data_IF_570079846341
#
_entry.id   IF_570079846341
#
_cell.length_a   1.000
_cell.length_b   1.000
_cell.length_c   1.000
_cell.angle_alpha   90.00
_cell.angle_beta   90.00
_cell.angle_gamma   90.00
#
_symmetry.space_group_name_H-M   'P 1'
#
loop_
_entity.id
_entity.type
_entity.pdbx_description
1 polymer ?
#
# COMPACT_ATOMS: atom_id res chain seq x y z
N UNK A 1 1.57 -18.30 3.57
CA UNK A 1 2.84 -17.19 4.21
C UNK A 1 3.11 -16.14 2.83
N UNK A 2 1.96 -15.42 2.28
CA UNK A 2 2.48 -14.55 1.45
C UNK A 2 3.35 -13.60 1.85
N UNK A 3 5.03 -13.55 1.42
CA UNK A 3 5.85 -12.55 1.55
C UNK A 3 5.47 -11.24 0.45
N UNK A 4 4.93 -10.38 0.73
CA UNK A 4 5.51 -9.45 -0.58
C UNK A 4 7.03 -9.38 -0.68
N UNK A 5 7.73 -10.45 -1.30
CA UNK A 5 8.85 -9.99 -1.39
C UNK A 5 8.31 -8.91 -2.76
N UNK A 6 9.82 -7.92 -2.50
CA UNK A 6 10.08 -7.07 -3.42
C UNK A 6 10.74 -7.22 -4.63
N UNK A 7 10.31 -8.29 -5.53
CA UNK A 7 10.68 -8.65 -6.73
C UNK A 7 10.86 -7.65 -7.95
N UNK A 8 12.00 -6.63 -7.72
CA UNK A 8 12.01 -5.52 -8.73
C UNK A 8 11.87 -4.11 -7.86
N UNK A 9 11.99 -3.98 -6.65
CA UNK A 9 12.90 -2.84 -6.26
C UNK A 9 14.52 -3.06 -6.23
N UNK A 10 15.00 -2.53 -7.16
CA UNK A 10 16.51 -3.08 -7.66
C UNK A 10 17.13 -1.60 -6.80
N UNK A 11 17.39 -1.84 -5.82
CA UNK A 11 18.38 -1.39 -5.02
C UNK A 11 19.60 -1.78 -6.09
N UNK A 12 20.85 -1.11 -6.41
CA UNK A 12 21.69 -1.84 -6.55
C UNK A 12 22.41 -2.85 -5.40
N UNK A 13 23.36 -3.65 -6.01
CA UNK A 13 23.41 -4.68 -5.48
C UNK A 13 24.19 -4.17 -4.28
N UNK A 14 25.39 -3.21 -4.61
CA UNK A 14 25.81 -2.21 -4.27
C UNK A 14 26.25 -1.64 -3.01
N UNK A 15 24.44 -0.92 -3.22
CA UNK A 15 23.53 -0.62 -1.84
C UNK A 15 23.50 -1.17 -0.65
N UNK A 16 23.08 -2.23 -1.13
CA UNK A 16 22.54 -3.57 0.23
C UNK A 16 23.75 -3.97 0.92
N UNK A 17 24.81 -4.16 -0.04
CA UNK A 17 26.41 -4.59 0.66
C UNK A 17 26.72 -3.47 1.53
N UNK A 18 26.78 -2.09 1.21
CA UNK A 18 27.65 -1.10 2.01
C UNK A 18 26.40 -0.73 3.04
N UNK A 19 25.03 -1.12 3.14
CA UNK A 19 24.59 -0.81 4.10
C UNK A 19 24.62 -2.06 5.47
N UNK A 20 24.83 -2.83 5.06
CA UNK A 20 25.49 -4.54 5.37
C UNK A 20 26.46 -4.24 6.23
N UNK A 21 27.29 -3.61 5.67
CA UNK A 21 29.04 -2.98 5.91
C UNK A 21 28.86 -2.26 7.28
N UNK A 22 28.11 -1.24 6.86
CA UNK A 22 27.95 -0.04 8.23
C UNK A 22 26.52 0.25 8.62
N UNK A 23 25.99 -0.33 9.79
CA UNK A 23 24.93 -0.37 10.46
C UNK A 23 25.49 0.48 11.62
N UNK A 24 24.46 1.17 11.71
CA UNK A 24 24.43 1.76 13.24
C UNK A 24 24.08 0.80 13.94
N UNK A 25 25.32 0.94 14.88
CA UNK A 25 25.44 -0.21 16.00
C UNK A 25 24.97 0.50 17.55
N UNK A 26 24.40 -0.22 18.27
CA UNK A 26 24.52 0.31 19.45
C UNK A 26 24.88 -0.91 20.49
N UNK A 27 25.82 -0.45 21.31
CA UNK A 27 27.18 -1.07 21.86
C UNK A 27 27.68 -2.19 21.47
N UNK A 28 27.56 -1.94 20.16
CA UNK A 28 28.73 -2.74 19.63
C UNK A 28 27.58 -4.04 18.53
N UNK A 29 26.24 -3.52 18.85
CA UNK A 29 25.28 -4.94 18.48
C UNK A 29 24.21 -4.21 17.83
N UNK A 30 24.37 -5.34 16.20
CA UNK A 30 23.67 -4.71 15.10
C UNK A 30 21.87 -4.99 15.87
N UNK A 31 21.27 -4.35 15.56
CA UNK A 31 19.80 -4.50 15.13
C UNK A 31 19.35 -3.84 14.04
N UNK A 32 17.74 -3.99 14.31
CA UNK A 32 16.83 -3.09 12.85
C UNK A 32 15.37 -2.61 14.34
N UNK A 33 14.83 -2.00 13.15
CA UNK A 33 13.30 -2.00 14.03
C UNK A 33 12.15 -2.15 13.01
N UNK A 34 11.49 -3.17 13.88
CA UNK A 34 10.18 -3.19 13.70
C UNK A 34 8.96 -1.93 13.76
N UNK A 35 8.60 -1.59 12.66
CA UNK A 35 7.57 -0.89 12.37
C UNK A 35 6.28 -0.69 11.81
N UNK A 36 5.43 -0.82 12.51
CA UNK A 36 3.78 -1.33 12.32
C UNK A 36 2.69 -0.48 11.75
N UNK A 37 2.59 -0.72 10.26
CA UNK A 37 1.68 0.33 9.47
C UNK A 37 0.20 -0.61 9.42
N UNK A 38 -0.51 0.12 8.66
CA UNK A 38 -2.16 -0.49 8.30
C UNK A 38 -2.53 0.32 6.75
N UNK A 39 -3.26 -0.74 6.32
CA UNK A 39 -3.69 -0.22 5.09
C UNK A 39 -5.15 -0.21 5.34
N UNK A 40 -6.00 0.49 5.04
CA UNK A 40 -7.04 0.68 5.06
C UNK A 40 -8.12 0.76 4.25
N UNK A 41 -7.32 1.14 2.94
CA UNK A 41 -7.68 1.08 1.73
C UNK A 41 -6.96 1.07 0.82
N UNK A 42 -6.85 0.84 -0.52
CA UNK A 42 -5.71 0.54 -1.74
C UNK A 42 -6.33 1.20 -2.98
N UNK A 43 -7.11 1.55 -3.02
CA UNK A 43 -7.80 3.05 -3.92
C UNK A 43 -8.92 3.77 -3.26
N UNK A 44 -9.20 5.38 -3.04
CA UNK A 44 -8.05 5.70 -3.01
C UNK A 44 -6.89 5.41 -1.80
N UNK A 45 -4.94 5.13 -1.80
CA UNK A 45 -4.59 4.69 -0.96
C UNK A 45 -4.68 5.39 0.04
N UNK A 46 -4.67 4.59 1.47
CA UNK A 46 -4.99 5.12 2.83
C UNK A 46 -4.03 4.28 3.86
N UNK A 47 -3.13 5.33 4.21
CA UNK A 47 -1.88 4.17 4.96
C UNK A 47 -1.89 5.01 6.69
N UNK A 48 -2.15 3.98 7.68
CA UNK A 48 -2.13 4.39 8.99
C UNK A 48 -0.30 4.27 9.34
N UNK A 49 0.39 4.80 10.59
CA UNK A 49 1.84 4.44 10.98
C UNK A 49 1.13 3.99 12.39
N UNK A 50 1.98 2.93 12.88
CA UNK A 50 1.91 3.14 14.50
C UNK A 50 2.91 3.73 14.73
N UNK A 51 2.39 4.58 16.29
CA UNK A 51 3.43 5.75 16.46
C UNK A 51 5.09 4.85 17.59
N UNK A 52 4.23 3.59 18.36
CA UNK A 52 5.26 2.60 18.44
C UNK A 52 5.73 2.03 17.07
N UNK A 53 7.51 1.71 17.88
CA UNK A 53 8.03 0.37 16.86
C UNK A 53 9.18 0.11 17.99
N UNK A 54 9.70 -1.28 17.34
CA UNK A 54 10.48 -2.04 18.46
C UNK A 54 12.10 -2.00 17.61
N UNK A 55 12.46 -2.38 18.08
CA UNK A 55 14.39 -2.43 18.05
C UNK A 55 14.69 -4.49 18.29
N UNK A 56 15.07 -5.32 17.24
CA UNK A 56 15.44 -6.40 17.25
C UNK A 56 17.40 -6.66 17.28
N UNK A 57 17.61 -7.11 19.09
CA UNK A 57 19.01 -7.20 18.69
C UNK A 57 19.47 -8.37 18.39
N UNK A 58 20.86 -8.04 17.98
CA UNK A 58 21.69 -9.26 17.46
C UNK A 58 21.92 -10.07 19.29
N UNK A 59 22.55 -11.37 19.27
CA UNK A 59 22.53 -11.97 20.48
C UNK A 59 24.06 -11.77 20.89
N UNK A 60 24.85 -11.60 19.49
CA UNK A 60 26.63 -10.97 19.52
C UNK A 60 26.89 -9.61 19.09
N UNK A 61 28.05 -9.47 19.20
CA UNK A 61 28.84 -8.39 18.88
C UNK A 61 29.00 -8.14 17.39
N UNK A 62 28.50 -7.56 16.79
CA UNK A 62 28.88 -7.33 15.64
C UNK A 62 30.55 -7.62 14.87
N UNK A 63 30.68 -7.99 13.77
CA UNK A 63 32.15 -8.18 13.05
C UNK A 63 32.11 -8.70 11.70
N UNK A 64 32.93 -8.01 11.03
CA UNK A 64 32.63 -8.03 9.94
C UNK A 64 33.89 -9.85 9.21
N UNK A 65 34.77 -10.14 9.92
CA UNK A 65 35.23 -10.96 10.19
C UNK A 65 34.81 -12.24 10.37
N UNK A 66 33.32 -12.40 10.64
CA UNK A 66 32.73 -13.74 11.15
C UNK A 66 31.35 -13.45 10.73
N UNK A 67 30.85 -14.46 9.33
CA UNK A 67 29.75 -14.71 8.89
C UNK A 67 28.57 -15.12 9.27
N UNK A 68 28.69 -15.19 10.98
CA UNK A 68 27.92 -16.53 11.13
C UNK A 68 26.18 -15.65 11.50
N UNK A 69 25.35 -16.34 11.27
CA UNK A 69 24.15 -15.76 11.29
C UNK A 69 23.63 -15.10 12.56
N UNK A 70 23.92 -15.16 13.67
CA UNK A 70 23.83 -14.73 15.10
C UNK A 70 23.93 -13.44 15.24
N UNK A 71 25.28 -12.83 14.39
CA UNK A 71 25.83 -11.53 14.69
C UNK A 71 25.02 -10.70 13.43
N UNK A 72 24.10 -11.41 12.11
CA UNK A 72 23.49 -10.52 11.26
C UNK A 72 22.44 -10.19 10.88
N UNK A 73 21.90 -11.64 11.12
CA UNK A 73 20.72 -11.25 11.24
C UNK A 73 19.76 -11.25 12.48
N UNK A 74 18.66 -9.91 12.51
CA UNK A 74 18.53 -9.52 13.71
C UNK A 74 17.06 -10.31 14.14
N UNK A 75 16.30 -11.07 13.09
CA UNK A 75 14.97 -11.62 13.27
C UNK A 75 15.08 -12.59 14.68
N UNK A 76 13.70 -12.45 15.16
CA UNK A 76 13.59 -13.28 16.52
C UNK A 76 13.52 -14.43 16.65
N UNK A 77 12.57 -15.39 15.20
CA UNK A 77 13.66 -16.67 14.47
C UNK A 77 14.64 -17.40 14.39
N UNK A 78 15.62 -16.17 14.42
CA UNK A 78 16.78 -17.00 13.99
C UNK A 78 17.89 -16.61 15.60
N UNK A 79 17.45 -15.62 16.38
CA UNK A 79 17.71 -15.14 17.58
C UNK A 79 17.35 -15.93 18.56
N UNK A 80 16.68 -16.28 18.85
CA UNK A 80 15.66 -17.45 19.71
C UNK A 80 16.03 -18.90 19.90
N UNK A 81 17.26 -19.36 18.80
CA UNK A 81 18.13 -20.31 18.81
C UNK A 81 19.46 -19.60 19.45
N UNK A 82 19.91 -18.90 20.24
CA UNK A 82 21.10 -18.16 20.72
C UNK A 82 20.75 -17.64 21.94
N UNK A 83 22.08 -17.74 23.04
CA UNK A 83 21.83 -17.26 23.70
C UNK A 83 23.10 -15.89 23.47
N UNK A 84 22.70 -14.59 24.67
CA UNK A 84 23.23 -13.63 24.51
C UNK A 84 25.35 -14.07 24.97
N UNK A 85 25.82 -13.80 24.54
CA UNK A 85 26.94 -13.89 24.79
C UNK A 85 27.85 -12.92 25.65
N UNK A 86 29.01 -13.44 26.46
CA UNK A 86 29.17 -12.60 27.78
C UNK A 86 30.63 -11.13 26.98
N UNK A 87 30.72 -10.98 26.01
CA UNK A 87 31.19 -10.19 25.15
C UNK A 87 30.03 -8.77 25.10
N UNK A 88 28.78 -9.21 24.84
CA UNK A 88 27.85 -7.95 24.35
C UNK A 88 27.45 -7.63 25.98
N UNK A 89 27.67 -6.18 25.72
CA UNK A 89 27.10 -5.08 26.49
C UNK A 89 25.99 -5.69 27.54
N UNK A 90 26.35 -5.09 28.56
CA UNK A 90 25.26 -5.64 29.81
C UNK A 90 24.03 -4.64 30.01
N UNK A 91 24.63 -3.43 29.17
CA UNK A 91 23.38 -2.51 29.14
C UNK A 91 21.57 -2.83 28.44
N UNK A 92 22.62 -3.71 27.25
CA UNK A 92 21.12 -4.15 26.24
C UNK A 92 20.70 -5.57 27.11
N UNK A 93 18.98 -5.58 26.36
CA UNK A 93 17.77 -6.15 26.96
C UNK A 93 18.77 -7.82 26.80
N UNK A 94 18.67 -8.33 27.98
CA UNK A 94 18.39 -9.81 28.13
C UNK A 94 17.04 -10.75 26.68
N UNK A 95 16.21 -10.00 26.49
CA UNK A 95 15.40 -10.86 25.67
C UNK A 95 15.76 -10.03 24.11
N UNK A 96 16.40 -9.38 24.32
CA UNK A 96 16.71 -8.75 22.90
C UNK A 96 15.92 -7.58 21.84
N UNK A 97 14.82 -7.52 22.60
CA UNK A 97 14.30 -6.11 22.24
C UNK A 97 14.25 -4.41 23.21
N UNK A 98 14.36 -3.22 22.34
CA UNK A 98 13.87 -2.34 23.01
C UNK A 98 12.47 -1.50 22.66
N UNK A 99 11.60 -1.14 23.27
CA UNK A 99 10.89 0.24 22.30
C UNK A 99 11.56 1.28 21.67
N UNK A 100 10.96 1.75 21.11
CA UNK A 100 11.64 3.21 20.49
C UNK A 100 11.83 4.31 21.54
N UNK A 101 10.74 4.40 22.31
CA UNK A 101 10.97 5.32 23.36
C UNK A 101 12.64 4.70 24.19
N UNK A 102 13.23 3.43 24.82
CA UNK A 102 14.23 3.13 25.34
C UNK A 102 15.39 3.57 23.65
N UNK A 103 15.01 3.49 22.80
CA UNK A 103 15.85 3.67 21.68
C UNK A 103 15.89 5.41 21.88
N UNK A 104 15.00 6.23 21.67
CA UNK A 104 15.22 7.70 21.93
C UNK A 104 15.65 8.18 23.03
N UNK A 105 15.73 7.86 23.73
CA UNK A 105 16.83 8.13 25.31
C UNK A 105 18.22 7.78 25.00
N UNK A 106 18.17 6.74 24.42
CA UNK A 106 19.27 6.15 24.03
C UNK A 106 20.57 7.01 22.79
N UNK A 107 19.30 7.61 22.24
CA UNK A 107 20.24 9.12 21.14
C UNK A 107 20.28 9.52 22.18
N UNK A 108 19.24 10.40 22.97
CA UNK A 108 19.42 11.74 23.91
C UNK A 108 20.76 11.80 24.59
N UNK A 109 20.89 10.87 25.49
CA UNK A 109 22.30 9.83 26.09
C UNK A 109 23.56 10.07 24.98
N UNK A 110 23.56 9.92 23.70
CA UNK A 110 24.07 10.20 23.05
C UNK A 110 24.45 11.67 21.82
N UNK A 111 24.00 12.33 22.81
CA UNK A 111 23.61 13.66 22.41
C UNK A 111 23.27 14.07 20.69
N UNK A 112 22.28 13.31 20.15
CA UNK A 112 21.71 13.05 18.72
C UNK A 112 20.21 12.79 19.25
N UNK A 113 19.23 13.15 19.69
CA UNK A 113 18.15 12.84 20.00
C UNK A 113 17.28 13.39 18.53
N UNK A 114 17.51 14.11 18.11
CA UNK A 114 16.89 14.90 16.94
C UNK A 114 16.97 14.07 15.81
N UNK A 115 17.75 12.81 15.90
CA UNK A 115 17.81 12.09 14.33
C UNK A 115 16.42 11.58 14.76
N UNK A 116 16.28 11.24 15.54
CA UNK A 116 14.99 10.27 15.43
C UNK A 116 13.35 11.42 14.76
N UNK A 117 13.62 12.31 14.53
CA UNK A 117 12.21 13.43 14.68
C UNK A 117 12.92 13.80 12.99
N UNK A 118 14.25 13.41 13.09
CA UNK A 118 14.90 14.46 11.71
C UNK A 118 14.60 13.90 10.65
N UNK A 119 15.46 12.47 10.65
CA UNK A 119 16.08 11.43 9.29
C UNK A 119 15.35 9.98 10.13
N UNK A 120 15.34 9.50 11.25
CA UNK A 120 14.70 8.00 11.22
C UNK A 120 13.40 7.74 10.84
N UNK A 121 12.44 8.57 11.83
CA UNK A 121 10.94 8.73 11.86
C UNK A 121 10.27 8.89 10.26
N UNK A 122 10.85 10.01 9.74
CA UNK A 122 10.31 10.47 8.73
C UNK A 122 10.82 9.57 7.23
N UNK A 123 12.27 9.45 7.60
CA UNK A 123 12.58 8.26 6.18
C UNK A 123 12.12 7.04 6.40
N UNK A 124 11.79 6.35 7.65
CA UNK A 124 10.69 5.26 7.70
C UNK A 124 9.26 6.00 6.95
N UNK A 125 8.65 6.41 7.35
CA UNK A 125 7.32 6.79 6.77
C UNK A 125 7.30 7.26 5.37
N UNK A 126 8.68 7.79 5.09
CA UNK A 126 8.41 8.06 3.29
C UNK A 126 8.81 6.61 2.23
N UNK A 127 9.60 6.39 3.18
CA UNK A 127 10.11 4.29 2.18
C UNK A 127 8.83 3.54 2.13
N UNK A 128 7.94 3.46 3.60
CA UNK A 128 6.39 2.86 3.56
C UNK A 128 5.87 3.27 2.68
N UNK A 129 5.29 4.85 2.34
CA UNK A 129 4.37 5.56 1.10
C UNK A 129 4.81 5.56 -0.03
N UNK A 130 5.77 5.43 -0.05
CA UNK A 130 6.80 4.77 -1.53
C UNK A 130 6.49 4.00 -1.97
N UNK A 131 6.61 2.39 -1.23
CA UNK A 131 6.75 1.24 -1.69
C UNK A 131 5.41 0.76 -1.71
N UNK A 132 4.57 1.45 -0.76
CA UNK A 132 2.85 1.24 -0.70
C UNK A 132 2.59 1.72 -2.42
N UNK A 133 2.94 2.72 -2.67
CA UNK A 133 2.51 3.51 -3.85
C UNK A 133 3.19 3.09 -5.24
N UNK A 134 3.84 2.28 -5.16
CA UNK A 134 4.61 1.64 -6.17
C UNK A 134 3.87 0.59 -6.60
N UNK A 135 3.63 -0.42 -5.78
CA UNK A 135 3.05 -1.61 -5.65
C UNK A 135 1.20 -0.93 -5.62
N UNK A 136 1.11 -0.24 -5.56
CA UNK A 136 -0.66 0.55 -6.01
C UNK A 136 -1.35 -0.67 -7.16
N UNK A 137 -0.55 -1.02 -8.08
CA UNK A 137 -1.07 -0.96 -9.09
C UNK A 137 -1.03 -2.85 -9.37
N UNK A 138 -0.34 -3.62 -8.58
CA UNK A 138 -0.56 -4.95 -8.28
C UNK A 138 -1.40 -5.37 -7.08
N UNK A 139 -1.65 -4.36 -5.96
CA UNK A 139 -2.49 -4.74 -4.99
C UNK A 139 -3.45 -4.76 -5.29
N UNK A 140 -4.61 -5.80 -4.34
CA UNK A 140 -6.11 -6.15 -5.00
C UNK A 140 -6.75 -5.44 -4.05
N UNK A 141 -7.47 -4.78 -4.97
CA UNK A 141 -8.31 -3.69 -4.79
C UNK A 141 -9.84 -3.83 -4.41
N UNK A 142 -9.89 -4.93 -3.31
CA UNK A 142 -11.09 -5.41 -2.89
C UNK A 142 -11.44 -3.84 -1.79
N UNK A 143 -12.66 -3.98 -1.69
CA UNK A 143 -13.48 -3.37 -0.95
C UNK A 143 -14.00 -3.52 0.50
N UNK A 144 -13.60 -2.91 1.46
CA UNK A 144 -14.00 -3.56 3.08
C UNK A 144 -12.59 -3.84 3.71
N UNK A 145 -11.56 -4.42 2.54
CA UNK A 145 -10.56 -4.91 3.33
C UNK A 145 -9.83 -3.95 4.29
N UNK A 146 -8.59 -4.30 5.11
CA UNK A 146 -7.31 -3.85 5.87
C UNK A 146 -6.93 -4.60 5.97
N UNK A 147 -5.25 -4.43 5.42
CA UNK A 147 -3.95 -5.59 6.15
C UNK A 147 -3.46 -4.40 7.15
N UNK A 148 -2.66 -5.55 8.07
CA UNK A 148 -1.71 -4.64 8.85
C UNK A 148 -0.47 -5.52 8.16
N UNK A 149 1.04 -4.25 7.96
CA UNK A 149 2.08 -5.37 7.99
C UNK A 149 3.16 -4.48 8.55
N UNK A 150 4.00 -5.40 9.25
CA UNK A 150 5.38 -4.37 9.59
C UNK A 150 6.36 -4.77 8.54
N UNK A 151 6.88 -3.72 8.25
CA UNK A 151 8.68 -2.64 8.09
C UNK A 151 9.38 -3.35 8.54
N UNK A 152 10.71 -4.03 8.34
CA UNK A 152 11.61 -4.25 8.74
C UNK A 152 12.13 -3.20 8.03
N UNK A 153 13.31 -2.41 8.87
CA UNK A 153 14.14 -1.11 8.83
C UNK A 153 14.97 -1.64 9.07
N UNK A 154 16.58 -1.47 8.60
CA UNK A 154 18.15 -0.93 9.40
C UNK A 154 18.44 0.26 9.17
N UNK A 155 18.87 0.61 10.46
CA UNK A 155 19.65 2.23 10.43
C UNK A 155 21.14 2.62 10.11
N UNK A 156 21.50 2.91 9.13
CA UNK A 156 22.83 3.04 8.19
C UNK A 156 23.71 4.67 9.86
N UNK A 157 25.30 3.87 9.47
CA UNK A 157 25.90 4.93 10.57
C UNK A 157 25.49 6.57 10.39
N UNK A 158 24.77 7.03 9.16
CA UNK A 158 24.36 8.89 8.96
C UNK A 158 23.54 8.58 9.17
N UNK A 159 22.45 7.80 10.13
CA UNK A 159 21.33 7.63 10.68
C UNK A 159 20.20 7.22 9.73
N UNK A 160 19.82 7.37 8.31
CA UNK A 160 19.57 7.04 7.48
C UNK A 160 18.21 5.84 7.47
N UNK A 161 17.38 5.52 7.75
CA UNK A 161 16.54 4.06 7.75
C UNK A 161 16.68 3.87 6.41
N UNK A 162 16.71 2.39 6.37
CA UNK A 162 16.91 1.25 5.22
C UNK A 162 15.59 0.18 5.03
N UNK A 163 14.47 0.66 4.37
CA UNK A 163 13.37 -1.22 4.19
C UNK A 163 14.01 -1.96 3.29
N UNK A 164 14.21 -3.02 4.08
CA UNK A 164 14.94 -4.48 4.18
C UNK A 164 13.76 -5.09 3.69
N UNK A 165 12.36 -5.56 4.20
CA UNK A 165 11.35 -6.32 3.70
C UNK A 165 10.07 -5.13 4.64
N UNK A 166 8.69 -6.19 3.75
CA UNK A 166 7.12 -5.98 4.44
C UNK A 166 6.52 -6.74 4.67
N UNK A 167 6.39 -7.23 5.52
CA UNK A 167 5.93 -8.59 6.36
C UNK A 167 4.56 -8.20 6.36
N UNK A 168 3.29 -9.18 5.05
CA UNK A 168 2.34 -9.28 5.70
C UNK A 168 1.90 -10.64 6.55
N UNK A 169 1.29 -10.21 7.57
CA UNK A 169 0.26 -10.17 8.95
C UNK A 169 1.43 -11.02 9.67
N UNK A 170 1.84 -9.40 10.16
CA UNK A 170 3.42 -9.41 11.42
C UNK A 170 3.09 -10.41 12.37
N UNK A 171 3.88 -11.05 12.56
CA UNK A 171 3.75 -11.42 14.00
C UNK A 171 3.68 -10.59 15.54
N UNK A 172 2.62 -10.95 15.85
CA UNK A 172 1.67 -10.15 16.80
C UNK A 172 1.83 -10.80 18.37
N UNK A 173 2.41 -11.71 18.17
CA UNK A 173 2.56 -12.70 19.76
C UNK A 173 3.61 -12.39 21.10
N UNK A 174 3.46 -12.75 22.20
CA UNK A 174 3.97 -11.87 23.36
C UNK A 174 5.13 -12.55 23.36
N UNK A 175 6.12 -12.15 22.66
CA UNK A 175 7.41 -13.09 23.50
C UNK A 175 8.60 -12.29 24.38
N UNK A 176 8.31 -11.03 24.42
CA UNK A 176 9.20 -10.09 24.95
C UNK A 176 8.17 -9.23 25.84
N UNK A 177 9.15 -8.53 26.51
CA UNK A 177 8.26 -7.65 27.71
C UNK A 177 7.95 -6.49 26.82
N UNK A 178 8.26 -6.14 25.70
CA UNK A 178 8.20 -5.27 24.49
C UNK A 178 7.08 -5.75 23.97
N UNK A 179 6.70 -6.76 23.44
CA UNK A 179 5.57 -7.46 22.42
C UNK A 179 4.57 -7.72 23.10
N UNK A 180 4.62 -8.19 24.66
CA UNK A 180 3.72 -8.55 25.46
C UNK A 180 2.42 -7.11 26.08
N UNK A 181 3.23 -5.92 25.73
CA UNK A 181 2.78 -4.71 26.16
C UNK A 181 1.88 -4.30 24.77
N UNK A 182 3.01 -3.88 23.70
CA UNK A 182 2.55 -3.58 22.17
C UNK A 182 1.81 -4.63 21.20
N UNK A 183 1.89 -5.73 21.24
CA UNK A 183 1.08 -6.53 20.58
C UNK A 183 -0.65 -6.52 20.79
N UNK A 184 -1.21 -6.50 21.71
CA UNK A 184 -2.78 -5.82 22.36
C UNK A 184 -3.16 -4.46 21.81
N UNK A 185 -2.13 -3.67 22.26
CA UNK A 185 -2.90 -2.52 22.04
C UNK A 185 -2.43 -2.11 21.06
N UNK A 186 -1.55 -2.61 19.93
CA UNK A 186 -2.17 -2.34 18.42
C UNK A 186 -3.15 -3.08 18.22
N UNK A 187 -3.04 -4.04 18.26
CA UNK A 187 -4.66 -4.74 18.02
C UNK A 187 -5.99 -4.47 18.53
N UNK A 188 -6.00 -3.65 19.72
CA UNK A 188 -7.09 -2.98 20.17
C UNK A 188 -7.65 -1.30 18.77
N UNK A 189 -6.47 -0.71 19.14
CA UNK A 189 -6.14 1.06 18.26
C UNK A 189 -6.74 0.36 16.74
N UNK A 190 -5.74 -0.84 16.06
CA UNK A 190 -6.43 -1.34 14.88
C UNK A 190 -8.13 -1.34 14.94
N UNK A 191 -8.57 -1.81 15.88
CA UNK A 191 -9.91 -1.96 15.63
C UNK A 191 -10.61 -0.71 15.62
N UNK A 192 -10.40 0.70 16.82
CA UNK A 192 -10.91 1.66 16.88
C UNK A 192 -10.72 2.68 15.31
N UNK A 193 -9.47 2.33 14.22
CA UNK A 193 -9.15 2.72 12.88
C UNK A 193 -10.37 2.07 11.95
N UNK A 194 -10.67 0.89 12.16
CA UNK A 194 -11.16 -0.28 10.78
C UNK A 194 -12.36 0.13 11.14
N UNK A 195 -12.97 0.06 12.76
CA UNK A 195 -14.44 0.14 12.72
C UNK A 195 -15.48 1.16 13.27
N UNK A 196 -14.75 1.83 14.20
CA UNK A 196 -15.00 3.38 15.09
C UNK A 196 -14.89 4.61 14.32
N UNK A 197 -13.40 4.39 13.33
CA UNK A 197 -13.68 5.36 12.19
C UNK A 197 -14.52 4.96 10.72
N UNK A 198 -14.99 4.38 11.22
CA UNK A 198 -16.09 3.96 9.76
C UNK A 198 -17.27 4.70 10.50
N UNK A 199 -17.59 4.44 11.71
CA UNK A 199 -18.50 4.93 11.84
C UNK A 199 -19.05 6.59 12.14
N UNK A 200 -18.13 6.86 12.87
CA UNK A 200 -17.33 8.54 13.17
C UNK A 200 -16.09 8.93 12.70
N UNK A 201 -16.09 9.84 11.88
CA UNK A 201 -14.88 10.31 10.95
C UNK A 201 -13.42 10.59 11.98
N UNK A 202 -14.36 11.46 13.36
CA UNK A 202 -13.37 12.03 14.41
C UNK A 202 -13.29 10.91 15.77
N UNK A 203 -13.31 9.65 15.69
CA UNK A 203 -13.35 8.44 16.52
C UNK A 203 -11.25 8.52 16.72
N UNK A 204 -11.41 8.17 18.21
CA UNK A 204 -9.91 8.04 18.53
C UNK A 204 -8.95 7.06 17.97
N UNK A 205 -8.01 7.20 17.26
CA UNK A 205 -6.87 6.34 16.57
C UNK A 205 -6.18 5.77 17.35
N UNK A 206 -6.33 5.86 18.62
CA UNK A 206 -5.00 5.53 19.85
C UNK A 206 -3.78 5.89 19.24
N UNK A 207 -2.45 5.17 18.99
CA UNK A 207 -1.50 5.46 18.33
C UNK A 207 -1.10 5.35 17.25
N UNK A 208 -2.41 5.25 15.93
CA UNK A 208 -2.66 5.22 14.56
C UNK A 208 -2.46 6.61 14.00
N UNK A 209 -1.43 7.41 13.59
CA UNK A 209 -1.00 8.13 12.93
C UNK A 209 -1.55 8.29 11.12
N UNK A 210 -2.60 8.77 11.00
CA UNK A 210 -2.69 8.94 9.18
C UNK A 210 -1.43 9.75 8.71
N UNK A 211 -0.46 8.66 7.58
CA UNK A 211 0.64 9.22 7.50
C UNK A 211 0.47 9.39 6.11
N UNK A 212 -0.48 8.74 5.02
CA UNK A 212 -0.87 9.11 4.05
C UNK A 212 -2.15 8.81 3.41
N UNK A 213 -2.93 9.42 2.72
CA UNK A 213 -4.80 9.42 2.29
C UNK A 213 -3.95 10.52 0.75
N UNK A 214 -3.77 9.10 -0.38
CA UNK A 214 -4.30 9.96 -1.69
C UNK A 214 -5.64 10.66 -2.02
N UNK A 215 -4.72 11.62 -3.02
CA UNK A 215 -6.20 12.67 -3.33
C UNK A 215 -6.54 11.90 -4.66
N UNK A 216 -7.52 11.25 -4.78
CA UNK A 216 -7.67 11.22 -6.01
C UNK A 216 -9.20 12.29 -6.47
N UNK A 217 -8.27 13.13 -7.40
CA UNK A 217 -9.53 14.56 -7.83
C UNK A 217 -10.61 13.32 -9.18
N UNK A 218 -11.49 14.06 -8.61
CA UNK A 218 -12.36 13.19 -9.71
C UNK A 218 -12.11 13.63 -11.25
N UNK A 219 -11.97 12.69 -12.14
CA UNK A 219 -11.77 12.99 -13.54
C UNK A 219 -12.69 13.86 -14.18
N UNK A 220 -12.67 14.53 -14.13
CA UNK A 220 -13.75 15.70 -14.84
C UNK A 220 -13.81 15.49 -16.22
N UNK A 221 -15.01 14.75 -16.57
CA UNK A 221 -15.38 14.65 -17.66
C UNK A 221 -15.39 15.61 -18.77
N UNK A 222 -14.29 15.16 -19.74
CA UNK A 222 -13.99 16.09 -20.66
C UNK A 222 -15.38 17.17 -21.07
N UNK A 223 -15.69 18.18 -21.15
CA UNK A 223 -16.59 19.08 -21.91
C UNK A 223 -16.75 18.94 -23.07
N UNK A 224 -16.07 17.99 -23.47
CA UNK A 224 -15.93 18.01 -24.99
C UNK A 224 -17.41 16.91 -25.66
N UNK A 225 -17.97 17.95 -26.40
CA UNK A 225 -19.38 17.61 -26.78
C UNK A 225 -19.60 16.09 -27.69
N UNK A 226 -20.62 15.95 -26.98
CA UNK A 226 -21.79 14.62 -27.60
C UNK A 226 -20.51 13.62 -28.74
N UNK A 227 -19.88 13.30 -27.88
CA UNK A 227 -19.12 11.89 -28.67
C UNK A 227 -19.72 10.79 -28.77
N UNK A 228 -21.04 10.69 -30.15
CA UNK A 228 -21.95 9.52 -30.54
C UNK A 228 -21.12 9.17 -31.01
N UNK A 229 -21.17 7.09 -31.04
CA UNK A 229 -20.76 6.34 -31.73
C UNK A 229 -21.54 5.86 -32.55
N UNK A 230 -21.90 6.48 -34.13
CA UNK A 230 -22.64 5.84 -34.84
C UNK A 230 -22.04 4.16 -35.77
N UNK A 231 -22.38 3.44 -35.08
CA UNK A 231 -22.09 2.10 -35.89
C UNK A 231 -23.22 1.78 -36.23
N UNK A 232 -22.82 1.13 -37.64
CA UNK A 232 -23.44 0.35 -38.96
C UNK A 232 -23.56 -1.37 -38.51
N UNK A 233 -24.42 -2.04 -38.35
CA UNK A 233 -23.90 -3.50 -38.69
C UNK A 233 -23.67 -4.01 -39.92
N UNK A 234 -22.72 -4.77 -40.36
CA UNK A 234 -21.68 -5.24 -41.15
C UNK A 234 -22.70 -6.31 -41.51
N UNK A 235 -23.38 -7.28 -40.44
CA UNK A 235 -23.54 -8.72 -40.65
C UNK A 235 -24.95 -9.03 -40.22
N UNK A 236 -25.99 -8.62 -41.24
CA UNK A 236 -27.16 -9.64 -40.64
C UNK A 236 -27.53 -10.88 -42.35
N UNK A 237 -28.11 -11.78 -42.21
CA UNK A 237 -28.59 -12.63 -43.00
C UNK A 237 -27.92 -13.39 -43.81
N UNK A 238 -27.42 -14.17 -42.92
CA UNK A 238 -26.70 -15.77 -43.71
C UNK A 238 -26.61 -16.81 -42.82
N UNK A 239 -27.56 -17.08 -41.99
CA UNK A 239 -27.62 -18.21 -41.13
C UNK A 239 -29.00 -18.85 -41.17
N UNK A 240 -30.03 -18.44 -42.43
CA UNK A 240 -31.43 -19.39 -42.50
C UNK A 240 -31.24 -19.60 -43.56
N UNK A 241 -30.72 -21.04 -43.90
CA UNK A 241 -30.94 -21.60 -45.18
C UNK A 241 -30.16 -23.08 -45.41
N UNK A 242 -30.01 -23.62 -43.82
CA UNK A 242 -29.55 -25.02 -43.99
C UNK A 242 -29.78 -26.17 -42.54
N UNK A 243 -30.75 -26.66 -42.38
CA UNK A 243 -31.43 -27.40 -41.57
C UNK A 243 -33.39 -27.85 -41.48
N UNK A 244 -33.11 -27.61 -42.85
CA UNK A 244 -34.52 -28.35 -43.41
C UNK A 244 -34.10 -29.00 -45.00
N UNK A 245 -33.39 -30.14 -44.83
CA UNK A 245 -32.95 -31.68 -45.69
C UNK A 245 -31.72 -32.40 -44.78
N UNK A 246 -32.29 -33.39 -43.91
CA UNK A 246 -32.13 -34.76 -43.59
C UNK A 246 -32.77 -34.53 -42.24
N UNK A 247 -33.62 -35.47 -42.42
CA UNK A 247 -34.27 -36.10 -41.27
C UNK A 247 -33.85 -37.33 -40.23
N UNK A 248 -34.62 -37.76 -39.39
CA UNK A 248 -34.89 -39.07 -38.66
C UNK A 248 -33.21 -39.58 -38.05
N UNK A 249 -33.78 -39.84 -36.68
CA UNK A 249 -34.39 -40.81 -35.92
C UNK A 249 -34.17 -41.00 -34.40
N UNK A 250 -34.75 -41.02 -33.52
CA UNK A 250 -34.54 -41.91 -32.57
C UNK A 250 -33.46 -41.20 -31.28
N UNK A 251 -33.60 -40.75 -30.12
CA UNK A 251 -34.18 -41.79 -29.01
C UNK A 251 -34.11 -40.60 -27.83
N UNK A 252 -34.90 -41.07 -26.72
CA UNK A 252 -35.00 -40.78 -25.37
C UNK A 252 -34.84 -40.01 -24.32
N UNK A 253 -34.88 -39.54 -23.26
CA UNK A 253 -36.43 -39.08 -22.91
C UNK A 253 -36.56 -38.36 -21.46
N UNK A 254 -37.08 -36.92 -21.48
CA UNK A 254 -37.64 -36.66 -20.12
C UNK A 254 -36.62 -36.19 -19.18
N UNK A 255 -36.33 -35.10 -18.62
CA UNK A 255 -37.30 -34.64 -17.22
C UNK A 255 -36.44 -32.90 -17.42
N UNK A 256 -36.59 -31.59 -17.19
CA UNK A 256 -38.12 -31.15 -16.34
C UNK A 256 -37.74 -30.95 -14.96
N UNK A 257 -37.80 -30.16 -14.34
CA UNK A 257 -37.97 -29.00 -13.91
C UNK A 257 -36.99 -27.89 -13.18
N UNK A 258 -37.56 -26.21 -13.14
CA UNK A 258 -38.18 -25.76 -13.50
C UNK A 258 -37.67 -24.59 -13.59
N UNK A 259 -38.57 -23.11 -13.59
CA UNK A 259 -38.77 -22.11 -13.59
C UNK A 259 -37.37 -21.08 -12.63
N UNK A 260 -37.28 -19.59 -12.94
CA UNK A 260 -37.82 -18.72 -12.16
C UNK A 260 -37.64 -17.52 -13.07
N UNK A 261 -38.32 -16.42 -13.10
CA UNK A 261 -38.64 -15.22 -14.20
C UNK A 261 -38.56 -13.92 -14.20
N UNK A 262 -38.01 -13.11 -14.46
CA UNK A 262 -38.26 -12.02 -15.19
C UNK A 262 -39.21 -11.41 -16.07
N UNK A 263 -40.57 -11.11 -15.93
CA UNK A 263 -41.44 -10.16 -17.01
C UNK A 263 -41.23 -8.57 -16.89
N UNK A 264 -40.69 -7.81 -18.01
CA UNK A 264 -41.47 -7.17 -18.24
C UNK A 264 -42.56 -6.89 -19.28
N UNK A 265 -43.13 -6.11 -19.21
CA UNK A 265 -44.21 -5.72 -20.11
C UNK A 265 -43.98 -4.54 -20.77
N UNK A 266 -44.33 -4.04 -21.98
CA UNK A 266 -44.69 -3.35 -23.15
C UNK A 266 -45.88 -3.50 -23.75
N UNK A 267 -46.82 -3.20 -23.19
CA UNK A 267 -47.70 -2.55 -24.77
C UNK A 267 -46.94 -1.19 -24.82
N UNK A 268 -47.33 -0.63 -25.90
CA UNK A 268 -48.14 -1.32 -27.25
C UNK A 268 -48.99 0.50 -28.18
N UNK A 269 -48.11 1.03 -28.59
CA UNK A 269 -49.10 1.84 -29.75
C UNK A 269 -48.29 1.84 -30.87
N UNK A 270 -48.97 1.78 -32.21
CA UNK A 270 -48.11 2.38 -33.42
C UNK A 270 -48.79 3.38 -33.68
N UNK A 271 -48.32 4.94 -34.02
CA UNK A 271 -48.83 5.52 -34.94
C UNK A 271 -47.38 6.32 -35.95
N UNK A 272 -47.69 6.38 -37.70
CA UNK A 272 -47.23 6.46 -38.52
C UNK A 272 -47.68 7.52 -39.15
N UNK A 273 -46.46 8.68 -39.28
CA UNK A 273 -46.71 10.23 -39.73
C UNK A 273 -46.03 10.51 -40.82
N UNK A 274 -45.90 11.18 -41.73
CA UNK A 274 -44.76 11.44 -42.83
C UNK A 274 -44.26 12.65 -43.31
N UNK A 275 -43.14 12.63 -43.95
CA UNK A 275 -42.59 13.38 -44.80
C UNK A 275 -41.97 15.04 -44.14
N UNK A 276 -41.02 15.36 -44.12
CA UNK A 276 -40.44 16.69 -44.98
C UNK A 276 -38.79 16.51 -45.22
N UNK A 277 -38.51 16.52 -45.94
CA UNK A 277 -37.11 17.25 -46.41
C UNK A 277 -36.84 18.33 -46.55
N UNK A 278 -36.14 19.15 -45.77
CA UNK A 278 -35.63 20.34 -45.97
C UNK A 278 -34.31 20.27 -45.49
N UNK A 279 -33.08 21.18 -46.36
CA UNK A 279 -32.47 21.22 -47.05
C UNK A 279 -30.70 21.52 -46.33
N UNK A 280 -29.86 20.85 -45.93
CA UNK A 280 -28.87 21.29 -45.54
C UNK A 280 -27.76 22.77 -45.77
N UNK A 281 -27.56 23.74 -44.62
CA UNK A 281 -26.70 24.73 -45.24
C UNK A 281 -25.16 24.33 -45.37
N UNK A 282 -23.76 25.15 -45.49
CA UNK A 282 -22.88 24.73 -45.98
C UNK A 282 -21.85 24.92 -45.32
N UNK A 283 -21.00 24.09 -45.00
CA UNK A 283 -19.76 24.23 -43.87
C UNK A 283 -18.67 25.41 -44.50
N UNK A 284 -18.54 26.64 -43.07
CA UNK A 284 -17.39 27.48 -43.34
C UNK A 284 -16.42 27.27 -42.59
N UNK A 285 -15.27 27.88 -42.64
CA UNK A 285 -13.61 27.04 -42.26
C UNK A 285 -13.30 27.49 -41.03
N UNK A 286 -12.96 26.49 -40.15
CA UNK A 286 -12.41 26.63 -38.92
C UNK A 286 -11.18 27.08 -39.00
N UNK A 287 -10.30 27.90 -38.38
CA UNK A 287 -9.22 28.14 -38.25
C UNK A 287 -8.37 27.11 -37.55
N UNK A 288 -6.80 26.68 -37.88
CA UNK A 288 -6.14 25.98 -37.28
C UNK A 288 -5.68 25.92 -35.66
N UNK A 289 -5.91 24.93 -35.30
CA UNK A 289 -5.55 25.16 -33.29
C UNK A 289 -4.33 24.20 -33.29
N UNK A 290 -2.97 24.24 -33.46
CA UNK A 290 -2.10 23.98 -32.47
C UNK A 290 -2.08 23.16 -31.39
N UNK A 291 -1.89 22.46 -30.94
CA UNK A 291 -2.16 21.53 -29.97
C UNK A 291 -1.08 21.46 -28.96
N UNK A 292 -1.62 22.05 -27.87
CA UNK A 292 -0.78 22.08 -26.24
C UNK A 292 0.07 21.21 -25.99
N UNK A 293 1.17 21.42 -25.26
CA UNK A 293 1.99 20.30 -25.13
C UNK A 293 1.62 18.86 -23.75
N UNK A 294 2.29 18.37 -24.48
CA UNK A 294 1.57 16.73 -23.98
C UNK A 294 2.05 16.55 -22.28
N UNK A 295 0.67 16.47 -21.20
CA UNK A 295 0.95 16.46 -19.86
C UNK A 295 1.47 15.19 -19.71
N UNK A 296 2.83 16.38 -19.25
CA UNK A 296 3.64 15.05 -18.13
C UNK A 296 3.27 14.44 -17.15
N UNK A 297 2.96 13.40 -16.28
CA UNK A 297 2.55 12.76 -15.41
C UNK A 297 3.57 13.63 -14.09
N UNK A 298 3.37 13.65 -12.73
CA UNK A 298 4.16 13.73 -11.77
C UNK A 298 5.11 12.81 -11.75
N UNK A 299 6.65 13.30 -11.92
CA UNK A 299 7.70 12.53 -11.90
C UNK A 299 7.42 12.19 -9.84
N UNK A 300 8.06 11.32 -9.64
CA UNK A 300 8.27 10.88 -8.44
C UNK A 300 8.92 11.56 -7.36
N UNK A 301 9.74 12.28 -7.81
CA UNK A 301 10.36 13.88 -7.10
C UNK A 301 9.33 14.70 -6.44
N UNK A 302 8.58 15.20 -7.63
CA UNK A 302 7.74 16.13 -7.28
C UNK A 302 6.73 15.63 -5.99
N UNK A 303 6.38 14.04 -5.35
CA UNK A 303 5.96 13.84 -4.57
C UNK A 303 6.63 13.65 -3.20
N UNK A 304 8.28 13.52 -3.33
CA UNK A 304 8.99 13.98 -2.12
C UNK A 304 9.11 15.21 -1.87
N UNK A 305 9.35 16.50 -2.75
CA UNK A 305 8.92 17.51 -2.36
C UNK A 305 7.80 18.01 -1.25
N UNK A 306 6.05 17.79 -2.25
CA UNK A 306 5.34 17.60 -1.78
C UNK A 306 4.63 16.51 -0.01
N UNK A 307 5.61 15.73 0.35
CA UNK A 307 5.69 14.93 1.51
C UNK A 307 6.33 15.81 2.47
N UNK A 308 7.69 16.44 1.68
CA UNK A 308 8.93 17.30 2.73
C UNK A 308 8.07 18.84 3.01
N UNK A 309 7.42 19.06 2.47
CA UNK A 309 6.21 20.47 2.63
C UNK A 309 5.36 20.15 3.78
N UNK A 310 4.98 18.80 3.66
CA UNK A 310 4.09 18.57 4.60
C UNK A 310 4.51 18.62 6.41
N UNK A 311 5.77 18.02 6.62
CA UNK A 311 6.90 17.75 7.59
C UNK A 311 6.84 19.22 8.36
N UNK A 312 6.93 20.45 7.69
CA UNK A 312 7.11 21.73 8.13
C UNK A 312 6.54 22.61 8.64
N UNK A 313 4.58 21.91 8.71
CA UNK A 313 3.72 23.08 8.61
C UNK A 313 2.73 22.00 9.55
N UNK A 314 2.81 22.27 11.03
CA UNK A 314 1.79 21.52 11.87
C UNK A 314 0.44 22.07 12.08
N UNK A 315 0.02 23.47 10.99
CA UNK A 315 -1.27 24.21 10.98
C UNK A 315 -1.38 24.51 9.62
N UNK A 316 -2.64 23.68 9.31
CA UNK A 316 -4.00 24.31 8.92
C UNK A 316 -4.90 22.89 8.19
N UNK A 317 -5.67 22.19 9.01
CA UNK A 317 -6.85 21.77 8.50
C UNK A 317 -8.01 22.60 9.29
N UNK A 318 -8.33 23.48 8.60
CA UNK A 318 -9.92 23.84 8.71
C UNK A 318 -10.93 23.22 7.20
N UNK A 319 -12.19 22.93 7.95
CA UNK A 319 -13.02 22.01 7.13
C UNK A 319 -13.32 22.52 5.93
N UNK A 320 -13.79 21.64 5.52
CA UNK A 320 -14.60 21.82 4.19
C UNK A 320 -15.06 20.63 4.01
#
# INVERSE_FOLDING_TARGET
MEVIQLHRFTFSQTNTEKIAERPLLIHKTKFDIRQWFLVTNFRPLTIWMYRESYLRFSSRVFSLNNFHESLHLTNHAVQCKYTNVPQRDRALPHDNMWDCHTFQTWLKEMGIKEKWDENILPGMRQAIVCTMLASQELMDKRQHTFEIYGADFIISEDFKPWLLEINCNPALSSTTRVTTRMCPQCMEDLVKVVIDRRTNSKADTGLFDLVYRQSVTPIALYPGGDLSIRGRCIFKDQYKLQKVALGNESKRSTSQFWHRSNKFVTSGSKRSLTSRLTQSPRLTHSPERTLPPIYTRPIIVDLIENLNKSSTNPKTWKAA
#
